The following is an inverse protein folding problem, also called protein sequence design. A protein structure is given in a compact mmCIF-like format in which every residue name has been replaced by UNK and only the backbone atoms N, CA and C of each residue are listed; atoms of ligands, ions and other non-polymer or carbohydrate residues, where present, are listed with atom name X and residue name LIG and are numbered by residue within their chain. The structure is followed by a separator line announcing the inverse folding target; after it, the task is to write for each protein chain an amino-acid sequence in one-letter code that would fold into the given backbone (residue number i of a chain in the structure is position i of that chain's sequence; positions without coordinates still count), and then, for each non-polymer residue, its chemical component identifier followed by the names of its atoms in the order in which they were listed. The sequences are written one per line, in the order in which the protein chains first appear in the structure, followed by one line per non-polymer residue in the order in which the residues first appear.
data_IF_701872177427
#
_entry.id   IF_701872177427
#
_cell.length_a   1.000
_cell.length_b   1.000
_cell.length_c   1.000
_cell.angle_alpha   90.00
_cell.angle_beta   90.00
_cell.angle_gamma   90.00
#
_symmetry.space_group_name_H-M   'P 1'
#
loop_
_entity.id
_entity.type
_entity.pdbx_description
1 polymer ?
#
# COMPACT_ATOMS: atom_id res chain seq x y z
N UNK A 1 75.64 14.62 -32.54
CA UNK A 1 75.36 15.90 -31.67
C UNK A 1 74.56 15.23 -30.95
N UNK A 2 74.27 16.05 -29.79
CA UNK A 2 73.02 16.02 -28.77
C UNK A 2 71.34 16.51 -29.62
N UNK A 3 70.60 15.85 -29.67
CA UNK A 3 69.62 15.71 -30.67
C UNK A 3 68.16 16.16 -29.75
N UNK A 4 68.59 15.83 -28.06
CA UNK A 4 67.17 16.21 -27.40
C UNK A 4 67.53 15.86 -25.86
N UNK A 5 67.12 16.26 -24.94
CA UNK A 5 67.06 15.59 -23.50
C UNK A 5 65.84 15.31 -23.34
N UNK A 6 65.74 13.96 -22.65
CA UNK A 6 64.61 13.65 -21.87
C UNK A 6 64.39 13.44 -20.14
N UNK A 7 63.70 14.32 -19.81
CA UNK A 7 63.67 14.69 -17.98
C UNK A 7 62.54 13.22 -17.67
N UNK A 8 63.28 12.41 -16.77
CA UNK A 8 62.03 11.21 -16.14
C UNK A 8 61.68 11.50 -14.71
N UNK A 9 62.57 12.12 -14.44
CA UNK A 9 62.27 12.03 -12.85
C UNK A 9 63.45 13.60 -12.16
N UNK A 10 63.72 14.50 -13.01
CA UNK A 10 64.41 15.04 -12.47
C UNK A 10 64.18 16.88 -12.53
N UNK A 11 64.46 17.26 -11.11
CA UNK A 11 63.91 18.38 -10.45
C UNK A 11 62.71 18.55 -11.02
N UNK A 12 61.83 19.38 -11.61
CA UNK A 12 60.34 19.75 -11.85
C UNK A 12 59.80 18.97 -12.99
N UNK A 13 60.76 18.19 -13.61
CA UNK A 13 60.12 17.69 -14.99
C UNK A 13 59.62 16.43 -14.56
N UNK A 14 58.66 15.82 -14.50
CA UNK A 14 58.72 14.24 -14.59
C UNK A 14 57.87 13.85 -16.05
N UNK A 15 58.85 13.03 -16.89
CA UNK A 15 58.61 12.34 -18.28
C UNK A 15 58.16 13.53 -19.22
N UNK A 16 59.03 14.20 -19.34
CA UNK A 16 59.09 15.67 -20.63
C UNK A 16 60.33 15.79 -21.46
N UNK A 17 60.32 15.86 -22.99
CA UNK A 17 61.42 15.80 -23.55
C UNK A 17 61.53 17.06 -24.60
N UNK A 18 62.56 17.08 -24.55
CA UNK A 18 63.01 18.38 -24.93
C UNK A 18 63.91 18.38 -26.36
N UNK A 19 63.22 18.82 -27.83
CA UNK A 19 64.36 18.79 -28.50
C UNK A 19 65.40 19.70 -28.99
N UNK A 20 66.52 19.54 -29.08
CA UNK A 20 67.68 20.43 -29.66
C UNK A 20 68.01 20.29 -31.20
N UNK A 21 67.38 21.69 -31.84
CA UNK A 21 68.00 22.29 -32.98
C UNK A 21 69.46 22.04 -33.62
N UNK A 22 69.65 21.82 -34.65
CA UNK A 22 71.08 21.84 -35.17
C UNK A 22 71.47 23.07 -34.88
N UNK A 23 71.01 23.90 -34.78
CA UNK A 23 71.62 25.53 -34.49
C UNK A 23 71.96 26.04 -33.69
N UNK A 24 70.51 26.78 -33.06
CA UNK A 24 70.23 27.38 -31.93
C UNK A 24 68.96 26.92 -31.50
N UNK A 25 69.00 26.88 -30.22
CA UNK A 25 67.42 26.61 -29.41
C UNK A 25 67.70 27.42 -27.86
N UNK A 26 66.50 27.76 -28.03
CA UNK A 26 66.41 29.27 -26.91
C UNK A 26 65.16 28.88 -25.91
N UNK A 27 65.64 28.27 -24.64
CA UNK A 27 64.50 28.14 -23.46
C UNK A 27 64.42 29.25 -23.06
N UNK A 28 62.90 29.55 -22.69
CA UNK A 28 62.09 30.89 -22.33
C UNK A 28 61.19 30.73 -21.16
N UNK A 29 60.99 31.41 -20.47
CA UNK A 29 60.10 31.49 -19.81
C UNK A 29 59.98 32.15 -18.33
N UNK A 30 59.18 31.76 -17.31
CA UNK A 30 58.59 32.91 -16.13
C UNK A 30 59.82 32.23 -15.21
N UNK A 31 60.09 32.77 -14.18
CA UNK A 31 61.32 32.67 -12.79
C UNK A 31 60.78 31.33 -12.80
N UNK A 32 61.55 30.59 -12.25
CA UNK A 32 61.96 28.98 -11.29
C UNK A 32 60.45 28.48 -12.62
N UNK A 33 60.54 28.26 -13.60
CA UNK A 33 59.44 27.72 -14.58
C UNK A 33 60.55 26.34 -15.41
N UNK A 34 61.97 26.67 -14.50
CA UNK A 34 62.51 25.08 -14.37
C UNK A 34 63.99 24.98 -15.84
N UNK A 35 63.89 26.31 -16.16
CA UNK A 35 64.92 26.53 -16.95
C UNK A 35 66.46 25.96 -16.88
N UNK A 36 66.68 26.57 -15.55
CA UNK A 36 68.26 25.80 -14.96
C UNK A 36 68.09 24.53 -14.59
N UNK A 37 67.07 23.72 -14.37
CA UNK A 37 67.00 22.18 -14.63
C UNK A 37 67.33 21.93 -15.81
N UNK A 38 66.99 22.36 -16.67
CA UNK A 38 67.54 21.85 -18.41
C UNK A 38 69.03 21.55 -18.29
N UNK A 39 68.96 22.96 -17.71
CA UNK A 39 71.23 23.22 -17.83
C UNK A 39 71.47 22.15 -17.33
N UNK A 40 71.40 21.95 -16.14
CA UNK A 40 71.79 21.26 -14.74
C UNK A 40 71.65 19.54 -15.44
N UNK A 41 70.65 19.29 -16.24
CA UNK A 41 70.76 17.75 -16.46
C UNK A 41 71.53 17.70 -17.96
N UNK A 42 72.27 18.52 -18.59
CA UNK A 42 72.61 18.59 -19.96
C UNK A 42 73.96 18.82 -19.52
N UNK A 43 74.69 19.61 -18.06
CA UNK A 43 76.30 19.74 -17.46
C UNK A 43 76.24 18.54 -16.35
N UNK A 44 75.24 17.91 -16.32
CA UNK A 44 75.44 16.23 -15.78
C UNK A 44 75.80 15.33 -16.88
N UNK A 45 74.60 15.33 -17.80
CA UNK A 45 75.02 14.46 -19.13
C UNK A 45 76.42 14.40 -19.39
N UNK A 46 77.24 15.50 -20.10
CA UNK A 46 78.51 15.74 -20.36
C UNK A 46 79.84 15.37 -19.16
N UNK A 47 79.29 15.99 -18.36
CA UNK A 47 80.19 16.38 -16.81
C UNK A 47 80.02 14.89 -15.90
N UNK A 48 79.27 14.42 -15.50
CA UNK A 48 78.95 13.44 -14.39
C UNK A 48 80.02 12.15 -14.46
N UNK A 49 80.49 11.76 -15.75
CA UNK A 49 81.68 10.32 -16.28
C UNK A 49 82.85 10.89 -15.60
N UNK A 50 83.09 12.13 -15.34
CA UNK A 50 84.73 12.61 -14.87
C UNK A 50 84.97 13.06 -13.68
N UNK A 51 82.99 13.69 -13.32
CA UNK A 51 83.71 14.08 -11.68
C UNK A 51 83.18 13.40 -10.51
N UNK A 52 83.69 12.97 -9.54
CA UNK A 52 83.37 12.90 -8.16
C UNK A 52 82.26 13.28 -7.24
N UNK A 53 81.49 13.02 -6.56
CA UNK A 53 79.91 13.53 -6.06
C UNK A 53 80.34 14.62 -5.06
N UNK A 54 81.55 14.74 -4.96
CA UNK A 54 82.25 16.37 -4.14
C UNK A 54 82.55 17.40 -4.98
N UNK A 55 82.86 17.38 -6.33
CA UNK A 55 83.21 18.32 -7.62
C UNK A 55 82.27 18.79 -7.69
N UNK A 56 82.67 20.19 -7.92
CA UNK A 56 81.53 20.95 -8.96
C UNK A 56 81.27 20.86 -10.46
N UNK A 57 80.58 20.68 -10.96
CA UNK A 57 79.01 21.23 -10.56
C UNK A 57 78.11 20.13 -9.55
N UNK A 58 79.05 19.05 -9.86
CA UNK A 58 78.02 17.63 -9.75
C UNK A 58 77.55 17.77 -8.13
N UNK A 59 78.28 18.27 -7.19
CA UNK A 59 77.95 18.76 -5.73
C UNK A 59 76.78 19.40 -5.67
N UNK A 60 76.92 20.56 -6.17
CA UNK A 60 75.69 21.66 -6.54
C UNK A 60 74.07 20.88 -7.23
N UNK A 61 74.50 20.35 -7.90
CA UNK A 61 73.37 19.95 -8.41
C UNK A 61 72.54 18.53 -7.48
N UNK A 62 73.71 17.57 -6.98
CA UNK A 62 73.25 16.74 -6.05
C UNK A 62 72.85 17.21 -4.80
N UNK A 63 73.19 18.24 -4.35
CA UNK A 63 72.72 18.99 -3.27
C UNK A 63 71.23 19.69 -3.22
N UNK A 64 70.65 19.64 -4.60
CA UNK A 64 69.78 20.42 -5.20
C UNK A 64 68.70 19.87 -5.63
N UNK A 65 69.12 18.31 -6.06
CA UNK A 65 67.77 17.16 -6.68
C UNK A 65 67.91 16.14 -5.81
N UNK A 66 69.34 15.72 -5.01
CA UNK A 66 69.19 14.44 -4.46
C UNK A 66 69.96 13.38 -5.64
N UNK A 67 70.72 12.34 -5.03
CA UNK A 67 70.97 11.23 -5.57
C UNK A 67 70.71 10.75 -7.03
N UNK A 68 69.67 10.35 -6.66
CA UNK A 68 68.25 9.90 -7.60
C UNK A 68 68.15 10.23 -8.63
N UNK A 69 68.66 11.50 -8.92
CA UNK A 69 68.80 12.91 -10.18
C UNK A 69 69.57 11.95 -11.04
N UNK A 70 70.75 11.47 -10.72
CA UNK A 70 71.63 10.62 -11.79
C UNK A 70 71.11 9.87 -13.07
N UNK A 71 69.82 9.62 -12.67
CA UNK A 71 68.88 8.25 -13.29
C UNK A 71 68.08 9.02 -14.12
N UNK A 72 67.68 10.62 -13.83
CA UNK A 72 66.24 11.27 -13.44
C UNK A 72 66.50 11.67 -15.11
N UNK A 73 67.63 11.68 -15.55
CA UNK A 73 67.62 12.21 -17.30
C UNK A 73 68.25 11.28 -18.58
N UNK A 74 67.88 11.32 -19.63
CA UNK A 74 68.40 10.30 -20.91
C UNK A 74 68.55 11.25 -21.94
N UNK A 75 69.63 11.32 -22.56
CA UNK A 75 70.49 11.92 -23.85
C UNK A 75 69.93 11.56 -25.37
N UNK A 76 69.39 12.29 -25.93
CA UNK A 76 68.95 11.63 -27.20
C UNK A 76 69.92 12.55 -28.10
N UNK A 77 70.78 11.26 -28.80
CA UNK A 77 71.49 11.36 -29.99
C UNK A 77 73.04 11.42 -29.16
N UNK A 78 74.48 11.26 -29.67
CA UNK A 78 75.42 11.08 -29.43
C UNK A 78 75.86 12.58 -28.60
N UNK A 79 76.55 12.07 -27.18
CA UNK A 79 76.86 13.00 -26.34
C UNK A 79 78.73 12.45 -26.53
N UNK A 80 79.25 13.83 -26.87
CA UNK A 80 80.71 13.66 -26.81
C UNK A 80 81.36 13.49 -25.94
N UNK A 81 82.32 12.62 -26.44
CA UNK A 81 83.52 11.91 -25.34
C UNK A 81 84.33 12.66 -24.76
N UNK A 82 84.30 13.11 -23.98
CA UNK A 82 85.41 13.97 -23.41
C UNK A 82 86.67 13.29 -22.53
N UNK A 83 88.05 12.95 -23.32
CA UNK A 83 89.42 12.88 -22.45
C UNK A 83 89.40 13.10 -21.30
N UNK A 84 90.07 12.41 -20.26
CA UNK A 84 90.14 12.78 -18.93
C UNK A 84 91.03 13.84 -18.65
N UNK A 85 92.03 14.42 -20.37
CA UNK A 85 92.38 15.91 -20.29
C UNK A 85 91.45 16.99 -20.09
N UNK A 86 90.32 17.29 -21.44
CA UNK A 86 89.69 17.92 -21.93
C UNK A 86 88.28 18.14 -21.17
N UNK A 87 87.71 16.90 -19.87
CA UNK A 87 86.90 16.96 -19.32
C UNK A 87 87.02 18.48 -17.88
N UNK A 88 87.97 17.92 -17.33
CA UNK A 88 88.36 19.60 -16.31
C UNK A 88 88.03 20.73 -17.17
N UNK A 89 88.74 20.70 -18.55
CA UNK A 89 88.51 21.80 -19.06
C UNK A 89 87.49 22.46 -19.57
N UNK A 90 86.24 21.06 -20.00
CA UNK A 90 85.00 21.52 -20.09
C UNK A 90 83.91 22.27 -18.61
N UNK A 91 84.34 21.42 -17.42
CA UNK A 91 84.05 21.91 -16.50
C UNK A 91 83.91 22.90 -15.86
N UNK A 92 85.46 23.44 -15.90
CA UNK A 92 85.69 24.58 -15.31
C UNK A 92 85.53 25.97 -16.22
N UNK A 93 86.15 26.04 -17.70
CA UNK A 93 85.65 26.71 -18.86
C UNK A 93 84.54 27.32 -19.43
N UNK A 94 83.66 25.99 -19.26
CA UNK A 94 82.77 25.90 -20.10
C UNK A 94 81.82 26.21 -19.32
N UNK A 95 81.49 25.02 -18.58
CA UNK A 95 80.32 24.73 -17.20
C UNK A 95 80.30 25.44 -16.49
N UNK A 96 81.39 25.86 -15.15
CA UNK A 96 81.38 26.92 -14.55
C UNK A 96 81.38 28.09 -14.71
N UNK A 97 82.66 28.29 -15.89
CA UNK A 97 82.74 29.73 -16.47
C UNK A 97 84.12 30.46 -15.78
N UNK A 98 85.11 29.46 -14.97
CA UNK A 98 85.42 29.87 -13.86
C UNK A 98 86.98 30.44 -14.77
N UNK A 99 86.66 30.28 -16.52
CA UNK A 99 87.87 31.16 -17.53
C UNK A 99 87.38 32.27 -16.97
N UNK A 100 86.06 33.32 -16.35
CA UNK A 100 86.23 34.57 -15.93
C UNK A 100 87.95 34.84 -14.92
N UNK A 101 88.58 33.82 -14.93
CA UNK A 101 90.05 33.39 -14.39
C UNK A 101 90.71 34.41 -13.11
N UNK A 102 90.55 34.33 -12.33
CA UNK A 102 91.53 34.70 -11.16
C UNK A 102 92.60 34.30 -10.97
N UNK A 103 93.90 34.80 -11.46
CA UNK A 103 95.31 33.64 -11.44
C UNK A 103 95.58 34.03 -9.91
N UNK A 104 95.48 32.75 -9.42
CA UNK A 104 96.75 32.93 -8.00
C UNK A 104 97.77 32.03 -8.26
N UNK A 105 99.00 32.29 -8.36
CA UNK A 105 100.15 31.63 -8.53
C UNK A 105 100.65 31.97 -7.25
N UNK A 106 101.35 30.90 -7.02
CA UNK A 106 101.90 30.32 -5.35
C UNK A 106 102.99 31.42 -4.41
N UNK A 107 102.07 32.68 -4.71
CA UNK A 107 103.43 33.46 -3.75
C UNK A 107 102.36 34.85 -2.91
N UNK A 108 100.88 34.28 -2.73
CA UNK A 108 99.86 35.18 -2.35
C UNK A 108 100.00 36.76 -3.07
N UNK A 109 100.12 37.01 -3.91
CA UNK A 109 99.77 37.90 -4.63
C UNK A 109 98.97 37.88 -5.58
N UNK A 110 97.63 38.40 -5.42
CA UNK A 110 96.62 38.10 -6.74
C UNK A 110 96.86 39.48 -7.27
N UNK A 111 96.84 38.75 -8.50
CA UNK A 111 96.61 39.72 -9.89
C UNK A 111 95.65 39.78 -10.60
N UNK A 112 95.41 41.33 -10.82
CA UNK A 112 93.91 41.53 -11.74
C UNK A 112 94.01 41.28 -12.99
N UNK A 113 93.17 40.27 -13.40
CA UNK A 113 92.89 40.24 -14.84
C UNK A 113 92.87 41.07 -16.18
N UNK A 114 92.42 42.30 -15.73
CA UNK A 114 92.57 43.60 -16.41
C UNK A 114 94.43 43.74 -16.51
N UNK A 115 95.07 43.97 -15.79
CA UNK A 115 96.32 44.34 -15.76
C UNK A 115 96.94 43.05 -16.64
N UNK A 116 97.05 42.01 -16.60
CA UNK A 116 97.57 40.79 -17.54
C UNK A 116 97.31 40.91 -18.89
N UNK A 117 96.37 41.02 -19.27
CA UNK A 117 95.54 42.17 -20.39
C UNK A 117 95.64 42.96 -21.00
N UNK A 118 95.98 44.22 -19.97
CA UNK A 118 96.27 45.30 -20.10
C UNK A 118 97.66 44.90 -20.50
N UNK A 119 98.83 44.36 -20.04
CA UNK A 119 100.08 43.88 -20.08
C UNK A 119 100.79 43.62 -21.37
N UNK A 120 99.94 42.39 -21.73
CA UNK A 120 99.96 41.37 -22.86
C UNK A 120 99.09 42.08 -24.36
N UNK A 121 98.09 42.41 -24.10
CA UNK A 121 97.59 42.82 -25.54
C UNK A 121 97.83 44.24 -25.80
N UNK A 122 98.03 45.52 -24.96
CA UNK A 122 98.47 46.71 -25.38
C UNK A 122 99.83 47.32 -25.10
N UNK A 123 100.93 46.21 -25.78
CA UNK A 123 102.02 46.67 -25.78
C UNK A 123 102.55 47.23 -24.86
N UNK A 124 102.11 47.40 -23.12
CA UNK A 124 102.94 48.31 -22.28
C UNK A 124 102.18 49.47 -22.27
N UNK A 125 101.71 49.88 -23.29
CA UNK A 125 100.49 51.20 -23.02
C UNK A 125 99.50 51.19 -21.79
N UNK A 126 99.76 52.12 -20.98
CA UNK A 126 98.83 52.17 -19.77
C UNK A 126 97.76 53.26 -19.52
N UNK A 127 96.94 52.40 -20.31
CA UNK A 127 95.51 53.11 -20.59
C UNK A 127 95.01 53.94 -19.42
N UNK A 128 95.11 52.72 -18.73
CA UNK A 128 94.44 53.69 -17.22
C UNK A 128 95.07 54.80 -16.61
N UNK A 129 96.81 54.71 -16.62
CA UNK A 129 97.63 55.77 -16.70
C UNK A 129 97.21 57.48 -17.36
N UNK A 130 96.90 56.95 -19.02
CA UNK A 130 96.26 58.13 -19.46
C UNK A 130 94.79 58.39 -19.14
N UNK A 131 93.67 58.01 -19.25
CA UNK A 131 92.79 57.87 -18.02
C UNK A 131 92.68 58.91 -17.53
N UNK A 132 93.37 58.59 -16.38
CA UNK A 132 93.87 58.91 -14.65
C UNK A 132 94.70 60.45 -15.30
N UNK A 133 95.10 60.99 -15.85
CA UNK A 133 96.05 61.77 -16.80
C UNK A 133 94.95 62.82 -17.41
N UNK A 134 94.35 62.30 -18.01
CA UNK A 134 93.76 63.47 -18.36
C UNK A 134 92.18 63.46 -17.20
N UNK A 135 92.05 62.87 -16.55
CA UNK A 135 90.91 63.48 -15.44
C UNK A 135 91.24 63.97 -14.98
N UNK A 136 92.67 64.25 -14.73
CA UNK A 136 93.42 65.42 -13.39
C UNK A 136 93.58 66.40 -14.52
N UNK A 137 93.98 66.54 -15.90
CA UNK A 137 94.02 67.84 -16.98
C UNK A 137 92.57 68.40 -16.53
N UNK A 138 91.43 67.60 -16.84
CA UNK A 138 89.95 68.38 -16.80
C UNK A 138 89.44 68.40 -15.24
N UNK A 139 89.53 67.66 -14.20
CA UNK A 139 89.54 68.18 -12.66
C UNK A 139 89.27 69.65 -12.23
N UNK A 140 88.92 70.42 -12.24
CA UNK A 140 88.78 71.28 -11.03
C UNK A 140 90.19 71.11 -10.00
N UNK A 141 90.96 72.58 -9.91
CA UNK A 141 92.32 72.56 -9.36
C UNK A 141 91.73 72.70 -8.30
N UNK A 142 92.13 71.67 -6.88
CA UNK A 142 91.69 71.74 -5.63
C UNK A 142 91.87 73.20 -4.69
N UNK A 143 90.32 73.59 -4.24
CA UNK A 143 90.21 75.11 -3.62
C UNK A 143 90.17 76.45 -4.87
N UNK A 144 89.69 76.29 -6.00
CA UNK A 144 89.51 77.10 -7.15
C UNK A 144 88.23 76.73 -6.33
N UNK A 145 87.17 78.05 -6.90
CA UNK A 145 85.99 78.30 -7.45
C UNK A 145 85.30 77.38 -8.33
N UNK A 146 85.98 76.60 -9.00
CA UNK A 146 85.17 75.49 -9.95
C UNK A 146 85.26 74.48 -9.06
N UNK A 147 86.24 74.20 -8.77
CA UNK A 147 86.43 72.89 -7.10
C UNK A 147 85.12 73.06 -7.00
N UNK A 148 84.81 74.56 -5.80
CA UNK A 148 83.58 74.18 -4.94
C UNK A 148 82.26 74.29 -5.86
N UNK A 149 82.09 74.52 -6.60
CA UNK A 149 80.86 74.40 -7.45
C UNK A 149 80.73 72.73 -7.74
N UNK A 150 81.72 72.63 -8.22
CA UNK A 150 81.41 70.96 -8.47
C UNK A 150 81.57 69.95 -7.36
N UNK A 151 81.74 70.59 -6.48
CA UNK A 151 81.72 69.58 -5.10
C UNK A 151 80.41 69.87 -4.88
N UNK A 152 79.60 71.37 -5.09
CA UNK A 152 78.50 71.79 -4.49
C UNK A 152 77.16 70.61 -5.71
N UNK A 153 77.72 70.74 -7.07
CA UNK A 153 76.97 70.39 -7.85
C UNK A 153 76.75 68.25 -8.10
N UNK A 154 77.80 68.28 -7.38
CA UNK A 154 78.13 66.46 -7.00
C UNK A 154 77.36 66.22 -5.33
N UNK A 155 77.60 67.07 -4.42
CA UNK A 155 76.15 67.14 -3.67
C UNK A 155 75.01 66.93 -3.91
N UNK A 156 74.45 68.23 -4.67
CA UNK A 156 73.31 67.98 -5.08
C UNK A 156 72.68 67.26 -6.28
N UNK A 157 73.44 66.57 -6.83
CA UNK A 157 73.38 65.21 -7.71
C UNK A 157 73.27 64.07 -6.94
N UNK A 158 74.17 63.84 -5.52
CA UNK A 158 73.70 62.58 -4.73
C UNK A 158 72.21 62.73 -3.99
N UNK A 159 71.32 64.43 -3.72
CA UNK A 159 70.43 64.59 -2.66
C UNK A 159 69.29 64.00 -3.43
N UNK A 160 69.76 64.59 -4.97
CA UNK A 160 68.41 64.36 -6.37
C UNK A 160 68.36 62.90 -6.86
N UNK A 161 69.37 62.52 -6.21
CA UNK A 161 69.26 60.80 -6.47
C UNK A 161 68.70 59.98 -5.36
N UNK A 162 69.13 60.38 -4.42
CA UNK A 162 68.30 59.82 -2.76
C UNK A 162 67.11 60.16 -3.16
N UNK A 163 66.79 61.10 -3.24
CA UNK A 163 65.09 61.56 -3.23
C UNK A 163 64.76 61.03 -4.39
N UNK A 164 64.67 60.74 -5.44
CA UNK A 164 64.25 59.78 -6.69
C UNK A 164 64.46 58.31 -6.21
N UNK A 165 65.35 57.72 -5.33
CA UNK A 165 65.03 56.45 -4.78
C UNK A 165 63.69 56.68 -4.24
N UNK A 166 63.49 57.40 -2.76
CA UNK A 166 62.57 57.83 -1.76
C UNK A 166 60.97 58.04 -2.69
N UNK A 167 61.01 58.93 -3.55
CA UNK A 167 59.83 59.13 -4.26
C UNK A 167 59.28 57.63 -5.27
N UNK A 168 60.44 56.68 -5.63
CA UNK A 168 59.98 55.36 -6.27
C UNK A 168 59.59 54.34 -5.51
N UNK A 169 60.03 54.65 -4.01
CA UNK A 169 59.69 53.84 -3.12
C UNK A 169 58.00 53.92 -2.82
N UNK A 170 58.02 55.15 -2.56
CA UNK A 170 56.35 55.66 -2.24
C UNK A 170 55.69 55.46 -2.99
N UNK A 171 55.89 55.68 -4.75
CA UNK A 171 54.90 55.61 -5.21
C UNK A 171 54.46 53.76 -5.64
N UNK A 172 56.03 53.04 -5.19
CA UNK A 172 54.93 51.09 -5.36
C UNK A 172 54.46 51.33 -4.17
N UNK A 173 55.05 51.77 -2.94
CA UNK A 173 54.08 51.52 -1.61
C UNK A 173 52.69 52.13 -2.22
N UNK A 174 52.41 53.15 -2.79
CA UNK A 174 50.95 53.55 -2.89
C UNK A 174 50.25 52.86 -4.15
N UNK A 175 50.99 52.55 -4.88
CA UNK A 175 50.58 51.17 -5.87
C UNK A 175 50.25 50.14 -5.10
N UNK A 176 50.85 49.48 -4.56
CA UNK A 176 50.84 48.20 -3.67
C UNK A 176 49.46 48.67 -3.01
N UNK A 177 49.19 49.64 -2.05
CA UNK A 177 48.41 50.17 -1.45
C UNK A 177 46.54 49.60 -2.42
N UNK A 178 46.91 50.72 -3.20
CA UNK A 178 45.72 50.86 -4.10
C UNK A 178 45.50 48.98 -4.86
N UNK A 179 45.92 48.23 -5.16
CA UNK A 179 46.31 47.57 -5.54
C UNK A 179 45.01 46.63 -4.69
N UNK A 180 46.07 46.47 -3.69
CA UNK A 180 45.25 45.63 -2.17
C UNK A 180 43.73 46.40 -2.27
N UNK A 181 43.41 47.29 -1.78
CA UNK A 181 42.53 47.94 -2.10
C UNK A 181 41.22 47.47 -2.58
N UNK A 182 41.90 47.98 -3.83
CA UNK A 182 41.03 47.45 -5.27
C UNK A 182 40.69 45.98 -5.79
N UNK A 183 41.34 44.86 -4.93
CA UNK A 183 41.04 43.60 -4.22
C UNK A 183 40.31 43.36 -3.58
N UNK A 184 40.37 44.06 -2.45
CA UNK A 184 39.48 44.22 -1.48
C UNK A 184 37.93 44.50 -1.41
N UNK A 185 37.83 45.72 -2.03
CA UNK A 185 36.46 46.29 -2.88
C UNK A 185 35.86 45.11 -3.51
N UNK A 186 36.71 44.13 -4.64
CA UNK A 186 36.20 43.56 -5.52
C UNK A 186 35.19 42.75 -4.93
N UNK A 187 36.03 41.79 -3.43
CA UNK A 187 35.61 40.84 -3.10
C UNK A 187 34.30 41.20 -1.99
N UNK A 188 34.38 42.66 -1.44
CA UNK A 188 33.41 43.46 -0.73
C UNK A 188 32.09 42.75 -1.45
N UNK A 189 32.12 43.47 -3.22
CA UNK A 189 30.95 43.38 -4.48
C UNK A 189 30.50 42.15 -4.59
N UNK A 190 31.40 41.37 -4.54
CA UNK A 190 31.03 40.23 -5.00
C UNK A 190 30.32 38.89 -3.67
N UNK A 191 30.75 39.60 -2.24
CA UNK A 191 30.08 39.20 -0.79
C UNK A 191 28.79 39.99 -1.09
N UNK A 192 28.69 41.22 -1.11
CA UNK A 192 27.03 41.86 -1.20
C UNK A 192 25.93 40.93 -2.15
N UNK A 193 26.74 40.92 -4.10
CA UNK A 193 25.83 39.85 -4.84
C UNK A 193 25.50 38.62 -4.35
N UNK A 194 26.65 37.79 -3.08
CA UNK A 194 25.98 36.71 -2.89
C UNK A 194 25.15 36.83 -1.53
N UNK A 195 24.94 37.81 -0.98
CA UNK A 195 24.19 38.09 -0.02
C UNK A 195 22.93 38.37 -0.69
N UNK A 196 22.75 38.99 -1.59
CA UNK A 196 21.87 39.84 -2.21
C UNK A 196 20.67 37.84 -3.04
N UNK A 197 21.68 37.72 -3.58
CA UNK A 197 21.35 36.07 -4.03
C UNK A 197 20.82 35.40 -2.96
N UNK A 198 21.31 35.21 -1.67
CA UNK A 198 20.48 34.61 -0.48
C UNK A 198 19.40 34.54 0.17
N UNK A 199 19.66 36.29 -0.49
CA UNK A 199 17.75 37.00 0.63
C UNK A 199 17.14 36.57 -0.69
N UNK A 200 17.19 36.46 -1.64
CA UNK A 200 16.45 36.27 -2.84
C UNK A 200 15.97 34.73 -3.17
N UNK A 201 16.53 34.01 -2.64
CA UNK A 201 16.53 32.74 -2.21
C UNK A 201 15.44 32.22 -0.73
N UNK A 202 15.93 33.15 0.09
CA UNK A 202 15.29 32.88 1.26
C UNK A 202 13.80 33.60 1.27
N UNK A 203 13.30 34.74 0.31
CA UNK A 203 12.25 34.94 -0.10
C UNK A 203 11.61 33.71 -0.77
N UNK A 204 11.78 33.57 -1.80
CA UNK A 204 11.33 32.27 -2.12
C UNK A 204 10.93 30.80 -1.56
N UNK A 205 12.16 30.54 -0.30
CA UNK A 205 11.56 29.43 0.42
C UNK A 205 10.54 29.92 1.20
N UNK A 206 10.67 31.00 1.63
CA UNK A 206 9.13 31.62 2.67
C UNK A 206 8.04 31.44 2.21
N UNK A 207 8.36 32.01 0.52
CA UNK A 207 6.61 31.53 -0.17
C UNK A 207 6.42 30.57 -0.17
N UNK A 208 7.19 29.55 -0.82
CA UNK A 208 7.29 28.22 -0.58
C UNK A 208 6.35 27.40 0.36
N UNK A 209 7.09 27.61 1.59
CA UNK A 209 6.34 26.75 3.15
C UNK A 209 5.53 27.89 3.66
N UNK A 210 4.89 29.28 3.31
CA UNK A 210 3.86 29.13 3.57
C UNK A 210 2.83 28.65 2.18
N UNK A 211 2.58 27.84 0.88
CA UNK A 211 2.51 27.55 0.69
C UNK A 211 1.87 26.02 0.86
N UNK A 212 3.05 25.13 1.34
CA UNK A 212 2.84 24.12 1.91
C UNK A 212 2.05 24.11 3.10
N UNK A 213 2.34 25.26 4.08
CA UNK A 213 1.32 24.98 5.32
C UNK A 213 0.08 25.22 4.61
N UNK A 214 -0.76 25.91 3.37
CA UNK A 214 -1.93 25.92 3.30
C UNK A 214 -2.07 24.28 2.56
N UNK A 215 -1.60 23.91 1.81
CA UNK A 215 -1.37 22.52 1.36
C UNK A 215 -1.69 21.29 2.60
N UNK A 216 -1.06 21.26 3.47
CA UNK A 216 -1.08 20.77 4.46
C UNK A 216 -2.25 20.43 5.37
N UNK A 217 -2.66 22.39 5.51
CA UNK A 217 -4.15 22.31 6.25
C UNK A 217 -5.47 21.66 4.91
N UNK A 218 -5.04 22.07 3.62
CA UNK A 218 -5.90 21.55 2.62
C UNK A 218 -6.44 19.82 2.54
N UNK A 219 -5.27 19.03 3.09
CA UNK A 219 -4.75 17.48 3.26
C UNK A 219 -5.86 17.38 4.06
N UNK A 220 -5.84 18.28 5.40
CA UNK A 220 -6.26 17.64 6.98
C UNK A 220 -7.76 17.99 6.95
N UNK A 221 -8.13 19.04 6.04
CA UNK A 221 -9.58 19.08 5.71
C UNK A 221 -10.20 18.35 4.59
N UNK A 222 -9.16 17.63 3.72
CA UNK A 222 -9.82 16.50 2.95
C UNK A 222 -9.38 15.18 3.58
N UNK A 223 -9.67 15.08 4.34
CA UNK A 223 -9.53 13.51 5.14
C UNK A 223 -10.24 13.98 6.36
N UNK A 224 -10.67 14.83 6.99
CA UNK A 224 -11.81 15.09 7.73
C UNK A 224 -12.80 15.12 7.33
N UNK A 225 -13.06 15.78 6.02
CA UNK A 225 -14.50 15.68 5.10
C UNK A 225 -14.52 13.55 4.56
N UNK A 226 -13.70 13.12 4.37
CA UNK A 226 -13.73 11.77 4.34
C UNK A 226 -14.24 11.05 5.59
N UNK A 227 -13.86 11.33 6.17
CA UNK A 227 -14.26 10.46 7.58
C UNK A 227 -15.64 11.02 8.14
N UNK A 228 -16.25 12.36 8.10
CA UNK A 228 -17.29 12.57 8.17
C UNK A 228 -18.28 11.77 7.43
N UNK A 229 -17.97 11.84 5.61
CA UNK A 229 -18.63 10.65 4.76
C UNK A 229 -18.34 9.40 4.94
N UNK A 230 -18.07 8.81 5.86
CA UNK A 230 -17.90 7.78 6.17
C UNK A 230 -18.79 7.73 7.53
N UNK A 231 -18.40 8.22 8.25
CA UNK A 231 -19.57 8.35 9.28
C UNK A 231 -20.69 8.73 8.94
N UNK A 232 -21.27 9.43 7.81
CA UNK A 232 -22.51 9.43 7.09
C UNK A 232 -22.89 8.44 6.72
N UNK A 233 -22.04 7.37 5.42
CA UNK A 233 -22.61 6.20 5.58
C UNK A 233 -22.93 5.37 6.58
N UNK A 234 -21.91 5.13 7.69
CA UNK A 234 -22.13 4.19 9.10
C UNK A 234 -23.59 5.27 9.76
N UNK A 235 -24.21 5.72 9.57
CA UNK A 235 -25.28 6.45 10.38
C UNK A 235 -26.44 6.03 9.09
N UNK A 236 -26.05 6.56 8.27
CA UNK A 236 -27.21 5.46 7.06
C UNK A 236 -27.19 3.89 7.17
N UNK A 237 -26.67 3.25 7.40
CA UNK A 237 -26.88 2.12 7.91
C UNK A 237 -27.08 1.76 9.03
N UNK A 238 -26.46 2.08 10.16
CA UNK A 238 -27.84 2.14 11.04
C UNK A 238 -29.44 2.54 11.41
N UNK A 239 -29.52 3.80 10.51
CA UNK A 239 -30.66 4.13 10.44
C UNK A 239 -31.55 3.07 9.94
N UNK A 240 -31.34 2.40 8.43
CA UNK A 240 -31.87 1.13 7.87
C UNK A 240 -31.81 0.02 8.69
N UNK A 241 -31.06 -0.33 9.28
CA UNK A 241 -30.88 -1.08 10.58
C UNK A 241 -31.70 -1.15 11.85
N UNK A 242 -31.98 0.57 12.11
CA UNK A 242 -33.36 0.45 13.14
C UNK A 242 -34.90 0.41 12.64
N UNK A 243 -34.74 0.05 10.82
CA UNK A 243 -36.10 -0.17 10.29
C UNK A 243 -36.57 -1.89 10.89
N UNK A 244 -35.01 -2.67 11.22
CA UNK A 244 -35.50 -4.13 11.43
C UNK A 244 -35.46 -4.62 12.75
N UNK A 245 -35.21 -3.32 13.44
CA UNK A 245 -35.08 -2.94 15.34
C UNK A 245 -36.43 -3.51 15.54
N UNK A 246 -37.55 -3.60 15.44
CA UNK A 246 -38.96 -4.03 15.58
C UNK A 246 -39.27 -6.07 15.74
N UNK A 247 -39.05 -6.27 16.85
CA UNK A 247 -38.85 -7.41 17.14
C UNK A 247 -40.31 -7.71 16.95
N UNK A 248 -40.60 -8.58 15.65
CA UNK A 248 -41.87 -9.14 15.39
C UNK A 248 -41.55 -10.51 15.84
N UNK A 249 -40.97 -11.15 16.74
CA UNK A 249 -41.25 -12.21 17.35
C UNK A 249 -42.44 -12.77 18.08
N UNK A 250 -42.82 -11.72 18.97
CA UNK A 250 -44.71 -11.91 19.15
C UNK A 250 -45.43 -11.85 18.29
N UNK A 251 -45.29 -11.65 17.06
CA UNK A 251 -46.39 -12.42 15.93
C UNK A 251 -45.34 -13.17 14.99
N UNK A 252 -44.70 -13.72 15.42
CA UNK A 252 -44.15 -14.89 14.65
C UNK A 252 -44.96 -15.93 16.25
N UNK A 253 -44.52 -16.10 17.01
CA UNK A 253 -45.11 -16.80 18.06
C UNK A 253 -46.23 -17.02 18.25
N UNK A 254 -47.44 -15.84 17.80
CA UNK A 254 -48.50 -16.00 18.03
C UNK A 254 -49.43 -16.54 16.58
N UNK A 255 -48.32 -16.64 15.17
CA UNK A 255 -48.65 -17.44 14.38
C UNK A 255 -48.52 -18.52 14.69
N UNK A 256 -47.24 -18.93 15.09
CA UNK A 256 -46.98 -20.52 15.50
C UNK A 256 -48.28 -20.88 16.45
N UNK A 257 -48.46 -20.64 17.28
CA UNK A 257 -49.65 -20.71 17.75
C UNK A 257 -50.59 -21.03 17.18
N UNK A 258 -50.91 -20.30 15.94
CA UNK A 258 -52.46 -20.69 15.05
C UNK A 258 -52.42 -21.92 14.59
N UNK A 259 -50.58 -22.25 13.52
CA UNK A 259 -50.52 -22.94 13.49
C UNK A 259 -51.02 -24.42 14.15
N UNK A 260 -50.43 -24.19 15.53
CA UNK A 260 -50.63 -25.48 16.19
C UNK A 260 -51.61 -25.58 16.60
N UNK A 261 -52.44 -24.85 16.69
CA UNK A 261 -54.29 -25.20 16.89
C UNK A 261 -54.80 -25.31 15.72
N UNK A 262 -54.79 -25.23 14.75
CA UNK A 262 -54.87 -25.61 13.55
C UNK A 262 -54.30 -26.90 12.79
N UNK A 263 -53.31 -27.18 13.49
CA UNK A 263 -52.92 -28.73 13.27
C UNK A 263 -53.68 -29.70 14.50
N UNK A 264 -53.67 -29.22 15.17
CA UNK A 264 -54.54 -30.18 15.97
C UNK A 264 -56.14 -30.28 15.92
N UNK A 265 -56.84 -29.30 15.44
CA UNK A 265 -58.25 -29.75 14.81
C UNK A 265 -58.45 -30.43 13.55
N UNK A 266 -57.17 -30.14 12.85
CA UNK A 266 -56.82 -31.56 11.57
C UNK A 266 -56.86 -32.57 11.73
N UNK A 267 -55.66 -33.04 13.27
CA UNK A 267 -55.76 -34.07 13.16
C UNK A 267 -56.88 -35.02 14.35
N UNK A 268 -57.89 -34.40 15.38
CA UNK A 268 -58.98 -34.29 15.44
C UNK A 268 -59.93 -34.88 14.02
N UNK A 269 -60.41 -34.01 13.22
CA UNK A 269 -60.95 -34.41 12.36
C UNK A 269 -60.11 -35.55 11.20
N UNK A 270 -58.98 -35.48 11.47
CA UNK A 270 -58.68 -37.14 10.76
C UNK A 270 -58.89 -38.15 11.46
N UNK A 271 -58.98 -37.82 13.12
CA UNK A 271 -59.10 -39.27 13.82
C UNK A 271 -60.92 -39.63 13.79
N UNK A 272 -62.12 -38.64 13.58
CA UNK A 272 -63.05 -38.96 13.23
C UNK A 272 -63.61 -39.27 12.01
N UNK A 273 -62.39 -39.01 10.83
CA UNK A 273 -62.81 -39.94 9.52
C UNK A 273 -62.39 -41.26 9.68
N UNK A 274 -61.28 -41.18 10.53
CA UNK A 274 -60.83 -43.08 10.53
C UNK A 274 -61.41 -43.53 11.05
N UNK A 275 -62.10 -43.14 12.31
CA UNK A 275 -63.51 -43.88 12.77
C UNK A 275 -64.43 -44.02 12.29
N UNK A 276 -65.33 -43.22 11.11
CA UNK A 276 -65.93 -43.23 10.34
C UNK A 276 -65.86 -44.07 9.16
N UNK A 277 -64.31 -44.47 8.76
CA UNK A 277 -63.77 -45.30 7.98
C UNK A 277 -64.16 -46.95 8.95
N UNK A 278 -63.72 -46.80 9.75
CA UNK A 278 -63.74 -48.22 10.64
C UNK A 278 -65.27 -48.46 10.32
N UNK A 279 -66.02 -47.49 10.98
CA UNK A 279 -67.87 -48.19 10.86
C UNK A 279 -68.36 -48.30 9.85
N UNK A 280 -67.80 -47.67 8.68
CA UNK A 280 -68.06 -48.23 6.57
C UNK A 280 -67.50 -49.27 6.76
N UNK A 281 -66.70 -50.09 7.49
CA UNK A 281 -65.68 -51.29 7.02
C UNK A 281 -66.90 -52.20 7.88
N UNK A 282 -67.04 -51.96 8.97
CA UNK A 282 -68.19 -53.21 9.97
C UNK A 282 -69.18 -53.09 9.38
N UNK A 283 -69.91 -52.31 8.53
CA UNK A 283 -71.32 -52.19 7.80
C UNK A 283 -70.89 -52.97 6.67
N UNK A 284 -70.02 -52.93 5.50
CA UNK A 284 -69.51 -53.76 4.42
C UNK A 284 -69.41 -55.25 5.10
N UNK A 285 -69.01 -55.33 6.01
CA UNK A 285 -68.80 -56.77 6.13
C UNK A 285 -70.59 -57.34 7.34
N UNK A 286 -71.03 -56.30 7.77
CA UNK A 286 -72.28 -57.21 7.69
C UNK A 286 -73.15 -57.36 6.64
N UNK A 287 -72.90 -56.47 5.37
CA UNK A 287 -73.39 -56.59 4.43
C UNK A 287 -73.25 -58.26 3.49
N UNK A 288 -71.97 -58.22 3.65
CA UNK A 288 -71.18 -59.39 2.80
C UNK A 288 -71.64 -60.87 3.87
N UNK A 289 -72.17 -60.95 4.91
CA UNK A 289 -72.47 -61.55 5.31
C UNK A 289 -74.12 -62.07 5.28
N UNK A 290 -74.86 -61.03 5.31
CA UNK A 290 -76.37 -61.08 5.00
C UNK A 290 -76.15 -61.64 3.55
N UNK A 291 -75.26 -61.18 2.44
CA UNK A 291 -74.81 -61.41 0.60
C UNK A 291 -74.82 -63.00 1.03
N UNK A 292 -73.77 -63.49 2.12
CA UNK A 292 -74.00 -64.84 1.93
C UNK A 292 -74.76 -65.87 2.32
N UNK A 293 -75.82 -64.95 3.30
CA UNK A 293 -77.23 -65.67 3.67
C UNK A 293 -78.38 -65.52 2.54
N UNK A 294 -78.28 -64.83 1.49
CA UNK A 294 -79.03 -64.76 0.41
C UNK A 294 -79.12 -66.23 -0.08
N UNK A 295 -78.02 -66.64 -1.12
CA UNK A 295 -78.46 -67.88 -1.46
C UNK A 295 -78.92 -69.33 -0.86
N UNK A 296 -78.23 -69.45 0.80
CA UNK A 296 -79.05 -70.28 1.85
C UNK A 296 -80.62 -70.03 1.89
N UNK A 297 -81.06 -68.72 2.15
CA UNK A 297 -82.69 -68.61 2.54
C UNK A 297 -82.78 -68.67 1.10
N UNK A 298 -82.61 -68.45 -0.27
CA UNK A 298 -83.47 -69.05 -1.41
C UNK A 298 -83.01 -70.26 -1.90
N UNK A 299 -82.33 -71.03 -1.26
CA UNK A 299 -82.76 -72.67 -1.63
C UNK A 299 -83.49 -72.84 -0.37
N UNK A 300 -83.94 -72.80 0.84
CA UNK A 300 -84.33 -72.60 1.88
C UNK A 300 -86.34 -72.32 1.03
N UNK A 301 -85.95 -71.27 0.34
CA UNK A 301 -87.31 -70.34 -0.17
C UNK A 301 -87.84 -71.75 -1.44
N UNK A 302 -86.32 -71.83 -2.64
CA UNK A 302 -87.27 -73.12 -3.37
C UNK A 302 -87.44 -74.35 -2.88
N UNK A 303 -87.10 -74.59 -1.75
CA UNK A 303 -87.20 -75.53 -0.76
C UNK A 303 -88.67 -75.95 -0.44
N UNK A 304 -89.26 -74.41 0.20
CA UNK A 304 -90.36 -74.26 0.46
C UNK A 304 -91.44 -74.25 -0.08
N UNK A 305 -91.31 -73.45 -1.82
CA UNK A 305 -92.15 -73.67 -2.76
C UNK A 305 -92.33 -74.89 -2.87
N UNK A 306 -91.15 -75.99 -3.16
CA UNK A 306 -91.43 -77.08 -3.92
C UNK A 306 -92.45 -78.36 -2.69
N UNK A 307 -92.34 -77.56 -1.57
CA UNK A 307 -93.14 -78.72 -0.08
C UNK A 307 -94.49 -77.63 -0.51
N UNK A 308 -94.59 -76.25 -0.78
CA UNK A 308 -96.06 -75.79 -1.07
C UNK A 308 -96.83 -76.55 -2.16
N UNK A 309 -95.81 -76.51 -3.28
CA UNK A 309 -96.51 -77.41 -4.52
C UNK A 309 -96.65 -78.62 -4.18
N UNK A 310 -95.78 -79.86 -3.69
CA UNK A 310 -96.04 -80.80 -2.74
C UNK A 310 -97.77 -80.85 -2.17
N UNK A 311 -97.51 -79.93 -1.67
CA UNK A 311 -98.83 -80.10 -0.17
C UNK A 311 -100.22 -79.56 -0.96
N UNK A 312 -100.24 -78.92 -1.97
CA UNK A 312 -101.42 -78.24 -3.24
C UNK A 312 -101.70 -79.31 -3.99
N UNK A 313 -100.52 -80.38 -4.48
CA UNK A 313 -101.05 -81.10 -4.84
C UNK A 313 -101.51 -82.46 -4.45
N UNK A 314 -101.26 -82.64 -3.08
CA UNK A 314 -101.81 -83.68 -1.61
C UNK A 314 -103.36 -83.16 -1.24
N UNK A 315 -103.61 -81.32 -1.68
CA UNK A 315 -104.77 -80.85 -0.75
C UNK A 315 -105.83 -81.25 -1.75
N UNK A 316 -105.78 -81.56 -3.44
CA UNK A 316 -106.91 -81.97 -4.01
C UNK A 316 -106.84 -83.37 -4.26
N UNK A 317 -107.00 -83.92 -3.39
CA UNK A 317 -107.26 -85.83 -3.58
C UNK A 317 -107.69 -86.18 -2.24
N UNK A 318 -107.84 -85.50 -1.04
CA UNK A 318 -108.38 -85.79 0.10
C UNK A 318 -108.78 -84.74 0.99
N UNK A 319 -109.70 -84.58 1.08
CA UNK A 319 -110.10 -83.80 2.23
C UNK A 319 -109.23 -83.63 3.72
N UNK A 320 -109.29 -82.40 4.23
CA UNK A 320 -109.66 -82.10 5.99
C UNK A 320 -109.08 -80.79 5.97
N UNK A 321 -110.16 -80.49 6.82
CA UNK A 321 -110.20 -79.30 7.47
C UNK A 321 -110.01 -79.14 8.89
N UNK A 322 -109.12 -78.46 9.65
CA UNK A 322 -109.13 -78.50 11.07
C UNK A 322 -108.19 -77.04 11.52
N UNK A 323 -108.99 -76.54 12.61
CA UNK A 323 -108.73 -75.24 13.13
C UNK A 323 -107.15 -75.55 14.21
N UNK A 324 -106.87 -74.17 14.19
CA UNK A 324 -105.58 -73.92 15.84
C UNK A 324 -106.38 -72.79 16.02
N UNK A 325 -107.00 -72.56 17.33
CA UNK A 325 -107.06 -71.47 18.04
C UNK A 325 -105.91 -71.10 18.51
N UNK A 326 -105.54 -70.17 19.09
CA UNK A 326 -104.61 -69.45 20.31
C UNK A 326 -105.81 -68.80 20.64
N UNK A 327 -105.90 -68.25 22.29
CA UNK A 327 -106.28 -67.86 22.90
C UNK A 327 -106.92 -66.33 22.96
N UNK A 328 -107.57 -65.41 22.64
CA UNK A 328 -107.87 -64.25 23.31
C UNK A 328 -107.23 -63.89 24.86
N UNK A 329 -107.09 -63.16 25.84
CA UNK A 329 -106.66 -62.36 26.76
C UNK A 329 -107.09 -61.00 26.66
N UNK A 330 -108.09 -60.72 27.70
CA UNK A 330 -108.80 -59.92 27.72
C UNK A 330 -107.97 -57.98 28.16
N UNK A 331 -107.74 -57.28 26.71
CA UNK A 331 -107.46 -56.34 26.82
C UNK A 331 -107.82 -55.35 28.17
N UNK A 332 -108.46 -55.54 28.76
CA UNK A 332 -109.19 -54.59 29.74
C UNK A 332 -107.99 -54.60 31.26
N UNK A 333 -107.55 -55.48 31.43
CA UNK A 333 -106.39 -55.76 32.43
C UNK A 333 -104.81 -55.52 32.08
N UNK A 334 -104.87 -54.98 31.14
CA UNK A 334 -103.32 -54.43 30.74
C UNK A 334 -103.73 -52.97 30.78
N UNK A 335 -104.99 -52.36 30.19
CA UNK A 335 -105.33 -51.22 30.16
C UNK A 335 -105.51 -50.65 31.66
N UNK A 336 -105.87 -51.02 32.88
CA UNK A 336 -105.60 -50.51 34.09
C UNK A 336 -103.91 -50.89 34.84
N UNK A 337 -103.31 -51.81 34.32
CA UNK A 337 -101.96 -51.38 34.76
C UNK A 337 -101.08 -50.32 34.44
N UNK A 338 -101.35 -50.43 33.03
CA UNK A 338 -101.15 -48.45 32.08
C UNK A 338 -101.32 -47.73 32.59
N UNK A 339 -102.62 -47.84 33.16
CA UNK A 339 -102.86 -46.44 33.59
C UNK A 339 -102.44 -46.22 34.93
N UNK A 340 -102.48 -46.96 35.88
CA UNK A 340 -101.95 -47.09 37.34
C UNK A 340 -100.47 -46.49 36.96
N UNK A 341 -99.62 -46.99 36.16
CA UNK A 341 -98.41 -46.92 35.90
C UNK A 341 -98.14 -45.56 35.48
N UNK A 342 -98.83 -44.52 34.50
CA UNK A 342 -98.92 -43.93 34.30
C UNK A 342 -99.38 -42.67 35.63
N UNK A 343 -100.26 -43.12 35.98
CA UNK A 343 -100.37 -41.92 37.52
C UNK A 343 -99.21 -41.90 38.56
N UNK A 344 -98.40 -43.27 38.55
CA UNK A 344 -97.50 -43.43 39.59
C UNK A 344 -96.34 -42.39 38.84
N UNK A 345 -96.16 -42.31 37.32
CA UNK A 345 -95.33 -41.90 37.06
C UNK A 345 -95.27 -39.98 37.36
N UNK A 346 -96.47 -39.71 37.57
CA UNK A 346 -96.73 -38.52 37.35
C UNK A 346 -96.51 -37.77 38.87
N UNK A 347 -97.20 -39.01 40.10
CA UNK A 347 -96.67 -38.41 41.23
C UNK A 347 -95.35 -38.71 41.48
N UNK A 348 -94.74 -39.39 41.03
CA UNK A 348 -92.63 -39.21 41.07
C UNK A 348 -92.64 -37.92 40.23
N UNK A 349 -92.78 -37.50 39.37
CA UNK A 349 -92.42 -36.43 39.03
C UNK A 349 -92.89 -35.39 39.28
N UNK A 350 -94.29 -35.22 40.14
CA UNK A 350 -94.56 -34.19 40.96
C UNK A 350 -93.60 -34.09 42.13
N UNK A 351 -93.16 -35.61 43.14
CA UNK A 351 -92.61 -35.39 44.28
C UNK A 351 -91.57 -34.98 44.06
N UNK A 352 -90.38 -35.14 42.78
CA UNK A 352 -88.90 -35.12 42.79
C UNK A 352 -89.15 -33.65 42.23
N UNK A 353 -89.77 -32.63 41.59
CA UNK A 353 -89.97 -31.62 41.78
C UNK A 353 -89.66 -30.45 42.78
N UNK A 354 -90.61 -31.39 43.58
CA UNK A 354 -91.01 -30.43 44.83
C UNK A 354 -89.68 -30.78 45.87
N UNK A 355 -89.05 -32.10 45.97
CA UNK A 355 -87.98 -32.28 46.97
C UNK A 355 -86.79 -32.24 46.82
N UNK A 356 -86.48 -32.27 44.97
CA UNK A 356 -85.23 -32.19 45.02
C UNK A 356 -84.98 -31.00 43.78
N UNK A 357 -83.52 -30.18 43.88
CA UNK A 357 -82.85 -29.28 42.70
C UNK A 357 -83.24 -30.70 41.48
N UNK A 358 -83.53 -31.26 40.93
CA UNK A 358 -83.73 -31.82 39.56
C UNK A 358 -84.09 -30.86 38.05
N UNK A 359 -83.25 -30.91 37.09
CA UNK A 359 -83.42 -30.02 35.90
C UNK A 359 -85.04 -30.16 35.65
N UNK A 360 -85.30 -29.14 34.75
CA UNK A 360 -86.69 -29.07 34.11
C UNK A 360 -86.84 -29.74 33.09
N UNK A 361 -85.96 -30.28 32.83
CA UNK A 361 -86.00 -30.62 31.27
C UNK A 361 -86.38 -32.43 31.43
N UNK A 362 -85.70 -33.22 32.48
CA UNK A 362 -85.68 -34.07 32.92
C UNK A 362 -87.15 -34.14 33.52
N UNK A 363 -87.86 -33.63 33.99
CA UNK A 363 -89.11 -33.43 34.96
C UNK A 363 -90.21 -33.34 33.30
N UNK A 364 -89.92 -32.57 32.61
CA UNK A 364 -90.69 -32.45 31.16
C UNK A 364 -90.75 -33.60 30.34
N UNK A 365 -89.25 -34.71 30.60
CA UNK A 365 -89.72 -35.95 29.85
C UNK A 365 -90.62 -36.93 30.47
N UNK A 366 -90.29 -36.96 31.53
CA UNK A 366 -91.08 -37.80 32.44
C UNK A 366 -92.49 -37.69 32.73
N UNK A 367 -92.99 -36.28 32.87
CA UNK A 367 -94.21 -35.94 32.22
C UNK A 367 -95.20 -36.27 30.66
N UNK A 368 -93.80 -36.39 29.83
CA UNK A 368 -94.73 -36.95 28.69
C UNK A 368 -94.43 -38.33 28.56
N UNK A 369 -93.96 -38.87 29.02
CA UNK A 369 -94.02 -40.91 28.99
C UNK A 369 -95.37 -41.02 29.77
N UNK A 370 -95.90 -40.61 30.87
CA UNK A 370 -96.53 -40.72 31.89
C UNK A 370 -97.59 -40.59 30.96
N UNK A 371 -98.13 -39.21 30.19
CA UNK A 371 -99.79 -38.77 30.01
C UNK A 371 -99.68 -39.88 28.37
N UNK A 372 -98.69 -40.24 27.73
CA UNK A 372 -98.42 -41.07 26.74
C UNK A 372 -99.01 -42.51 27.15
N UNK A 373 -98.54 -43.31 28.30
CA UNK A 373 -99.00 -44.29 28.77
C UNK A 373 -100.62 -44.04 29.03
N UNK A 374 -101.35 -42.92 30.00
CA UNK A 374 -102.13 -42.68 30.66
C UNK A 374 -103.33 -42.55 29.02
N UNK A 375 -103.12 -41.75 27.78
CA UNK A 375 -103.62 -41.80 26.54
C UNK A 375 -103.85 -43.22 26.02
N UNK A 376 -102.68 -44.24 25.91
CA UNK A 376 -102.77 -45.63 25.87
C UNK A 376 -103.41 -46.68 26.10
N UNK A 377 -103.61 -45.89 27.60
CA UNK A 377 -104.30 -47.40 28.60
C UNK A 377 -106.03 -46.99 27.95
N UNK A 378 -106.19 -45.64 27.92
CA UNK A 378 -107.67 -44.96 27.58
C UNK A 378 -108.36 -45.32 26.05
N UNK A 379 -107.27 -45.49 25.17
CA UNK A 379 -107.64 -46.36 24.05
C UNK A 379 -108.27 -47.78 23.64
N UNK A 380 -107.25 -48.21 25.14
CA UNK A 380 -107.78 -49.64 24.67
C UNK A 380 -108.65 -49.72 25.76
N UNK A 381 -109.24 -49.47 26.38
CA UNK A 381 -110.62 -48.78 27.09
C UNK A 381 -111.78 -48.78 26.30
N UNK A 382 -111.65 -48.03 25.28
CA UNK A 382 -112.67 -47.52 23.88
C UNK A 382 -113.23 -48.31 23.38
N UNK A 383 -112.57 -49.38 22.72
CA UNK A 383 -112.46 -50.40 21.82
C UNK A 383 -113.61 -51.38 22.03
N UNK A 384 -114.75 -51.04 21.58
CA UNK A 384 -115.86 -51.80 21.42
C UNK A 384 -116.53 -52.18 19.89
N UNK A 385 -116.31 -53.36 19.46
CA UNK A 385 -116.71 -54.14 18.69
C UNK A 385 -117.18 -53.88 16.90
N UNK A 386 -116.89 -53.93 15.98
CA UNK A 386 -116.62 -54.46 14.43
C UNK A 386 -117.73 -53.49 13.70
N UNK A 387 -117.57 -53.96 12.91
CA UNK A 387 -117.03 -55.16 11.67
C UNK A 387 -115.71 -54.28 10.26
N UNK A 388 -115.32 -55.15 10.17
CA UNK A 388 -114.92 -55.25 8.41
C UNK A 388 -115.73 -54.70 7.13
N UNK A 389 -114.82 -54.60 6.54
CA UNK A 389 -114.80 -54.88 4.90
C UNK A 389 -113.77 -54.16 4.11
N UNK A 390 -113.16 -55.24 3.10
CA UNK A 390 -112.50 -55.49 1.68
C UNK A 390 -112.25 -54.15 1.06
N UNK A 391 -110.63 -54.43 0.75
CA UNK A 391 -110.18 -53.95 -0.47
C UNK A 391 -109.89 -52.55 -1.66
N UNK A 392 -108.97 -52.47 -1.58
CA UNK A 392 -108.00 -51.94 -2.93
C UNK A 392 -106.86 -51.46 -3.24
N UNK A 393 -106.43 -52.45 -3.76
CA UNK A 393 -105.25 -51.65 -4.47
C UNK A 393 -105.43 -51.36 -5.14
N UNK A 394 -104.38 -50.44 -6.56
CA UNK A 394 -102.77 -50.18 -6.45
C UNK A 394 -101.91 -48.91 -7.04
N UNK A 395 -100.89 -49.27 -7.26
CA UNK A 395 -99.88 -48.45 -7.79
C UNK A 395 -98.89 -48.31 -6.92
N UNK A 396 -97.81 -48.64 -7.40
CA UNK A 396 -96.00 -48.09 -7.62
C UNK A 396 -96.10 -46.85 -9.24
N UNK A 397 -95.55 -46.25 -8.77
CA UNK A 397 -94.47 -45.86 -10.09
C UNK A 397 -93.25 -45.01 -9.07
N UNK A 398 -92.38 -45.32 -8.87
CA UNK A 398 -91.16 -45.52 -9.75
C UNK A 398 -90.19 -44.02 -10.21
N UNK A 399 -88.83 -43.73 -9.78
CA UNK A 399 -87.65 -43.57 -10.79
C UNK A 399 -87.74 -42.26 -11.06
N UNK A 400 -86.81 -41.29 -11.11
CA UNK A 400 -85.10 -41.29 -11.30
C UNK A 400 -84.31 -40.24 -10.18
N UNK A 401 -83.56 -40.37 -10.18
CA UNK A 401 -81.92 -40.61 -10.34
C UNK A 401 -80.87 -39.00 -10.91
N UNK A 402 -79.93 -38.62 -10.26
CA UNK A 402 -78.75 -37.82 -10.52
C UNK A 402 -79.06 -36.53 -11.22
N UNK A 403 -78.54 -35.61 -10.99
CA UNK A 403 -77.18 -34.64 -11.55
C UNK A 403 -76.33 -34.30 -11.00
N UNK A 404 -74.96 -34.63 -11.20
CA UNK A 404 -73.28 -33.87 -10.64
C UNK A 404 -73.42 -32.76 -12.53
N UNK A 405 -72.70 -31.42 -11.73
CA UNK A 405 -71.48 -31.46 -12.67
C UNK A 405 -70.55 -30.47 -11.31
N UNK A 406 -69.33 -30.35 -11.24
CA UNK A 406 -68.08 -30.51 -11.60
C UNK A 406 -67.62 -29.14 -12.24
N UNK A 407 -66.51 -28.55 -12.09
CA UNK A 407 -65.56 -27.95 -12.33
C UNK A 407 -65.67 -26.96 -13.05
N UNK A 408 -64.81 -25.81 -12.18
CA UNK A 408 -63.60 -25.20 -12.91
C UNK A 408 -63.56 -24.01 -13.90
N UNK A 409 -63.69 -22.28 -13.35
CA UNK A 409 -62.83 -21.72 -13.91
C UNK A 409 -62.56 -20.69 -12.74
#
# INVERSE_FOLDING_TARGET
MISGIQLNQFGKFVRKEFNLSDTVTVFFGKNESGKTTIFDALRLAIGSKFLTANQEPKKSILSRYGEKSLDGYKILGNVPDLSKDTAPQYVHCVSLREGELEFAFNNDKFIKPDFLRGKLLNNGIDLDGISSSLKKIHSPKTGSKDSNLFETLKKEISDLKTKRTELILEIENLHSRNKNNAEKEEIRLQDRNKEFEIKNKLAQIEKDSELDSKIQKKIQLLESLSEIQRLKSIQESIKKNFLYAKDESFAFENLQKEIEKSKNVASSSMTLLQDKENAIDSKKKQLEERRNLLPTLLKMKQKAEEWSEKIDNTLREDGFTEEIRTNHSDGKLLGTILVGLGFLGLFGAFGGFLLSKLSTVVSLSGALISASLIVLGFFLFIQKKNPSISDTVPKRKRILSSEFPAYGI
#
